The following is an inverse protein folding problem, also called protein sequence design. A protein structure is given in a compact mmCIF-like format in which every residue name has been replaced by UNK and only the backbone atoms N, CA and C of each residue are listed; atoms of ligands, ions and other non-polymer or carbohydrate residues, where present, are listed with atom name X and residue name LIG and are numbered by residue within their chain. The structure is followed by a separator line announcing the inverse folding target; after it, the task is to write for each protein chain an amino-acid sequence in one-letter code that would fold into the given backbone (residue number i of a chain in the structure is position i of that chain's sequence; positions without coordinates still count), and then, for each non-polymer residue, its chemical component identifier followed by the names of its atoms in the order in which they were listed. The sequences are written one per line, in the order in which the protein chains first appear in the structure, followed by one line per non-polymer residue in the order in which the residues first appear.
data_IF_775666917993
#
_entry.id   IF_775666917993
#
_cell.length_a   1.000
_cell.length_b   1.000
_cell.length_c   1.000
_cell.angle_alpha   90.00
_cell.angle_beta   90.00
_cell.angle_gamma   90.00
#
_symmetry.space_group_name_H-M   'P 1'
#
loop_
_entity.id
_entity.type
_entity.pdbx_description
1 polymer ?
#
# COMPACT_ATOMS: atom_id res chain seq x y z
N UNK A 1 -0.66 -33.99 -6.27
CA UNK A 1 -1.50 -33.09 -5.86
C UNK A 1 -2.32 -32.64 -7.52
N UNK A 2 -3.80 -31.97 -7.22
CA UNK A 2 -4.04 -31.22 -8.60
C UNK A 2 -3.24 -30.84 -9.21
N UNK A 3 -3.01 -30.71 -10.28
CA UNK A 3 -2.31 -29.69 -11.28
C UNK A 3 -3.06 -28.28 -11.03
N UNK A 4 -2.88 -27.03 -11.11
CA UNK A 4 -3.84 -25.97 -11.01
C UNK A 4 -4.24 -25.95 -12.53
N UNK A 5 -5.76 -25.45 -12.32
CA UNK A 5 -6.12 -25.18 -13.76
C UNK A 5 -6.24 -23.93 -13.73
N UNK A 6 -5.91 -22.69 -15.03
CA UNK A 6 -6.49 -21.85 -14.76
C UNK A 6 -6.89 -21.41 -16.16
N UNK A 7 -8.40 -21.08 -16.39
CA UNK A 7 -9.21 -21.14 -17.24
C UNK A 7 -8.73 -19.61 -18.34
N UNK A 8 -9.25 -19.98 -19.91
CA UNK A 8 -8.68 -19.57 -21.02
C UNK A 8 -9.86 -18.44 -20.68
N UNK A 9 -11.09 -18.69 -20.42
CA UNK A 9 -12.32 -17.76 -20.19
C UNK A 9 -12.49 -16.85 -19.51
N UNK A 10 -12.39 -15.35 -19.37
CA UNK A 10 -12.54 -14.35 -18.20
C UNK A 10 -12.57 -12.73 -18.90
N UNK A 11 -12.97 -12.38 -17.72
CA UNK A 11 -12.56 -10.61 -18.42
C UNK A 11 -11.08 -10.81 -17.75
N UNK A 12 -9.95 -9.79 -18.62
CA UNK A 12 -8.66 -9.40 -18.70
C UNK A 12 -9.02 -8.60 -16.93
N UNK A 13 -8.11 -8.82 -16.16
CA UNK A 13 -7.54 -8.59 -14.66
C UNK A 13 -6.65 -7.13 -14.56
N UNK A 14 -5.64 -6.88 -15.41
CA UNK A 14 -4.79 -6.25 -15.46
C UNK A 14 -5.23 -4.66 -16.79
N UNK A 15 -4.95 -3.42 -16.27
CA UNK A 15 -5.51 -2.75 -16.70
C UNK A 15 -4.02 -2.11 -18.67
N UNK A 16 -4.47 -2.17 -19.74
CA UNK A 16 -3.70 -1.70 -20.92
C UNK A 16 -2.17 -0.96 -20.02
N UNK A 17 -2.54 0.13 -19.61
CA UNK A 17 -1.00 1.26 -19.18
C UNK A 17 -0.52 0.07 -18.29
N UNK A 18 -0.99 -0.73 -17.54
CA UNK A 18 0.04 -1.66 -16.27
C UNK A 18 0.52 -2.91 -16.91
N UNK A 19 -0.27 -3.19 -18.18
CA UNK A 19 0.38 -4.19 -18.94
C UNK A 19 1.73 -3.72 -19.73
N UNK A 20 1.49 -2.52 -20.37
CA UNK A 20 2.65 -1.86 -21.22
C UNK A 20 3.20 -1.46 -20.48
N UNK A 21 3.36 -0.74 -19.22
CA UNK A 21 4.67 -0.48 -18.09
C UNK A 21 5.43 -2.06 -17.85
N UNK A 22 4.71 -3.01 -17.33
CA UNK A 22 5.32 -4.32 -17.30
C UNK A 22 6.22 -4.81 -18.54
N UNK A 23 5.88 -4.51 -19.78
CA UNK A 23 6.33 -5.17 -21.13
C UNK A 23 7.64 -4.27 -21.13
N UNK A 24 7.38 -3.14 -20.44
CA UNK A 24 8.86 -1.86 -21.17
C UNK A 24 9.73 -2.25 -20.14
N UNK A 25 9.75 -2.98 -19.15
CA UNK A 25 10.63 -3.07 -18.34
C UNK A 25 11.87 -4.07 -18.62
N UNK A 26 11.75 -4.78 -19.87
CA UNK A 26 12.46 -5.53 -20.79
C UNK A 26 12.52 -4.96 -22.51
N UNK A 27 11.15 -4.18 -22.87
CA UNK A 27 10.86 -3.64 -24.33
C UNK A 27 10.67 -2.28 -24.20
N UNK A 28 11.58 -1.26 -23.76
CA UNK A 28 10.97 -0.40 -23.92
C UNK A 28 10.59 0.30 -24.90
N UNK A 29 10.91 0.11 -25.95
CA UNK A 29 10.04 0.66 -27.10
C UNK A 29 8.56 -0.23 -27.44
N UNK A 30 8.03 -0.71 -26.66
CA UNK A 30 6.95 -1.42 -26.87
C UNK A 30 5.45 -0.64 -27.25
N UNK A 31 4.66 -0.91 -28.39
CA UNK A 31 3.64 -0.25 -28.81
C UNK A 31 2.60 -0.01 -28.13
N UNK A 32 2.36 0.63 -26.96
CA UNK A 32 1.25 0.36 -25.58
C UNK A 32 -0.30 0.12 -26.64
N UNK A 33 -0.44 0.21 -27.76
CA UNK A 33 -1.84 -0.25 -28.41
C UNK A 33 -1.94 -1.35 -28.84
N UNK A 34 -0.59 -2.60 -28.83
CA UNK A 34 -0.89 -3.71 -28.72
C UNK A 34 -1.59 -4.56 -27.04
N UNK A 35 -0.87 -3.81 -26.02
CA UNK A 35 -1.40 -4.02 -24.92
C UNK A 35 -3.11 -3.34 -24.50
N UNK A 36 -3.44 -2.01 -25.21
CA UNK A 36 -4.82 -1.61 -25.78
C UNK A 36 -5.64 -2.50 -26.67
N UNK A 37 -4.97 -3.54 -27.21
CA UNK A 37 -6.39 -4.13 -27.84
C UNK A 37 -6.16 -5.52 -27.80
N UNK A 38 -5.17 -6.07 -26.47
CA UNK A 38 -5.29 -6.96 -25.93
C UNK A 38 -6.52 -7.28 -24.60
N UNK A 39 -6.54 -6.18 -23.89
CA UNK A 39 -7.76 -6.04 -23.17
C UNK A 39 -8.89 -5.43 -24.08
N UNK A 40 -8.84 -4.85 -24.96
CA UNK A 40 -10.49 -4.43 -25.23
C UNK A 40 -11.42 -5.54 -26.36
N UNK A 41 -10.28 -7.08 -26.94
CA UNK A 41 -10.44 -7.56 -27.79
C UNK A 41 -10.62 -9.14 -27.02
N UNK A 42 -10.20 -8.99 -25.57
CA UNK A 42 -9.95 -9.87 -24.73
C UNK A 42 -11.36 -9.67 -23.96
N UNK A 43 -11.91 -8.64 -23.55
CA UNK A 43 -13.51 -8.78 -22.77
C UNK A 43 -14.21 -8.37 -23.77
N UNK A 44 -13.77 -8.03 -25.43
CA UNK A 44 -15.16 -8.81 -26.17
C UNK A 44 -15.83 -9.71 -26.25
N UNK A 45 -14.65 -10.69 -26.21
CA UNK A 45 -14.34 -12.20 -26.76
C UNK A 45 -14.54 -13.04 -25.53
N UNK A 46 -14.85 -12.78 -24.48
CA UNK A 46 -14.60 -13.11 -22.54
C UNK A 46 -13.24 -14.31 -22.97
N UNK A 47 -12.44 -13.23 -23.29
CA UNK A 47 -10.87 -13.99 -23.30
C UNK A 47 -9.97 -13.26 -22.22
N UNK A 48 -9.24 -13.77 -21.41
CA UNK A 48 -8.46 -13.32 -20.63
C UNK A 48 -7.15 -12.66 -21.19
N UNK A 49 -7.41 -11.77 -21.95
CA UNK A 49 -6.71 -10.90 -22.70
C UNK A 49 -4.95 -10.40 -22.06
N UNK A 50 -5.43 -10.47 -20.69
CA UNK A 50 -4.12 -9.76 -19.82
C UNK A 50 -3.09 -10.93 -20.20
N UNK A 51 -3.73 -12.04 -19.79
CA UNK A 51 -2.92 -13.61 -19.98
C UNK A 51 -2.40 -14.07 -21.45
N UNK A 52 -3.19 -13.68 -22.36
CA UNK A 52 -2.77 -13.94 -23.70
C UNK A 52 -1.49 -12.78 -24.23
N UNK A 53 -1.56 -11.62 -23.55
CA UNK A 53 -0.37 -10.66 -23.68
C UNK A 53 0.72 -11.72 -23.40
N UNK A 54 0.79 -12.34 -22.32
CA UNK A 54 1.83 -13.04 -21.62
C UNK A 54 2.27 -14.65 -22.20
N UNK A 55 1.39 -14.48 -23.11
CA UNK A 55 1.90 -15.73 -24.20
C UNK A 55 2.44 -15.09 -24.99
N UNK A 56 2.44 -13.80 -25.51
CA UNK A 56 2.53 -13.17 -27.15
C UNK A 56 4.03 -12.60 -26.20
N UNK A 57 4.35 -11.99 -25.01
CA UNK A 57 5.55 -11.98 -24.45
C UNK A 57 6.22 -13.34 -24.73
N UNK A 58 6.09 -14.49 -24.12
CA UNK A 58 6.55 -15.72 -24.16
C UNK A 58 6.88 -16.00 -25.77
N UNK A 59 6.01 -15.76 -26.75
CA UNK A 59 6.10 -16.55 -28.73
C UNK A 59 7.18 -15.49 -29.20
N UNK A 60 7.23 -13.58 -28.77
CA UNK A 60 7.50 -13.12 -29.43
C UNK A 60 9.45 -12.31 -28.60
N UNK A 61 9.54 -13.01 -27.63
CA UNK A 61 10.52 -12.61 -26.68
C UNK A 61 10.58 -11.22 -26.32
N UNK A 62 9.38 -11.27 -25.74
CA UNK A 62 8.86 -9.70 -25.28
C UNK A 62 8.87 -8.77 -26.53
N UNK A 63 7.99 -9.03 -27.28
CA UNK A 63 7.98 -8.09 -28.74
C UNK A 63 9.28 -8.11 -29.68
N UNK A 64 10.51 -8.41 -29.32
CA UNK A 64 11.49 -8.13 -29.46
C UNK A 64 12.05 -8.72 -31.05
N UNK A 65 10.78 -9.87 -31.32
CA UNK A 65 11.35 -10.87 -31.83
C UNK A 65 12.18 -11.16 -32.19
N UNK A 66 12.91 -12.25 -33.60
CA UNK A 66 14.06 -12.88 -33.12
C UNK A 66 13.65 -14.20 -34.03
N UNK A 67 12.89 -14.91 -34.58
CA UNK A 67 12.19 -15.94 -35.23
C UNK A 67 11.78 -15.90 -36.40
N UNK A 68 11.05 -16.75 -37.01
CA UNK A 68 10.91 -16.43 -38.37
C UNK A 68 9.60 -15.50 -38.91
N UNK A 69 8.86 -15.43 -37.79
CA UNK A 69 7.90 -13.77 -37.35
C UNK A 69 8.49 -13.35 -37.38
N UNK A 70 8.24 -11.97 -38.00
CA UNK A 70 8.58 -10.07 -38.10
C UNK A 70 7.68 -9.29 -37.42
N UNK A 71 8.42 -8.11 -37.20
CA UNK A 71 7.21 -7.41 -36.37
C UNK A 71 6.08 -6.82 -37.11
N UNK A 72 6.57 -6.38 -38.42
CA UNK A 72 5.48 -5.92 -39.27
C UNK A 72 4.05 -6.91 -39.47
N UNK A 73 4.20 -8.12 -39.34
CA UNK A 73 2.85 -8.85 -39.69
C UNK A 73 2.20 -9.08 -38.58
N UNK A 74 2.71 -8.40 -37.25
CA UNK A 74 1.24 -8.30 -36.33
C UNK A 74 1.09 -9.36 -36.17
N UNK A 75 2.10 -10.73 -35.90
CA UNK A 75 1.55 -11.77 -35.67
C UNK A 75 1.93 -12.15 -34.67
N UNK A 76 1.23 -11.88 -33.32
CA UNK A 76 2.27 -11.73 -31.91
C UNK A 76 2.30 -13.49 -31.35
N UNK A 77 1.03 -14.40 -31.64
CA UNK A 77 1.40 -15.29 -31.51
C UNK A 77 2.01 -16.57 -32.16
N UNK A 78 2.71 -16.06 -33.51
CA UNK A 78 3.15 -17.37 -34.49
C UNK A 78 1.88 -18.32 -35.26
N UNK A 79 1.01 -17.56 -35.55
CA UNK A 79 -0.07 -18.10 -35.80
C UNK A 79 0.41 -18.56 -37.62
N UNK A 80 0.40 -20.49 -37.17
CA UNK A 80 1.00 -20.50 -38.80
C UNK A 80 2.03 -20.66 -39.36
N UNK A 81 3.32 -19.78 -38.15
CA UNK A 81 4.76 -20.41 -38.31
C UNK A 81 5.07 -21.57 -38.47
N UNK A 82 6.28 -22.36 -38.62
CA UNK A 82 6.42 -23.68 -38.43
C UNK A 82 8.01 -23.78 -38.35
N UNK A 83 8.42 -23.00 -37.83
CA UNK A 83 9.91 -22.74 -38.18
C UNK A 83 10.76 -23.03 -39.70
N UNK A 84 12.13 -22.79 -39.85
CA UNK A 84 13.13 -23.19 -40.85
C UNK A 84 12.53 -22.17 -42.19
N UNK A 85 11.97 -21.12 -41.69
CA UNK A 85 11.64 -19.49 -42.83
C UNK A 85 10.17 -19.30 -42.94
N UNK A 86 9.53 -20.63 -42.49
CA UNK A 86 7.81 -20.47 -42.68
C UNK A 86 7.57 -19.02 -41.82
N UNK A 87 7.13 -17.83 -41.89
CA UNK A 87 6.85 -16.71 -41.16
C UNK A 87 5.73 -16.45 -40.90
N UNK A 88 4.57 -17.87 -41.50
CA UNK A 88 3.45 -17.86 -41.00
C UNK A 88 2.30 -16.50 -41.54
N UNK A 89 1.10 -16.59 -40.58
CA UNK A 89 0.17 -15.49 -41.01
C UNK A 89 0.56 -13.70 -40.86
N UNK A 90 0.05 -12.87 -41.62
CA UNK A 90 0.30 -11.77 -41.47
C UNK A 90 -1.46 -10.93 -41.19
N UNK A 91 -0.86 -9.82 -40.28
CA UNK A 91 -2.28 -9.12 -40.33
C UNK A 91 -2.50 -7.66 -40.03
N UNK A 92 -3.26 -6.99 -41.28
CA UNK A 92 -3.10 -5.83 -41.55
C UNK A 92 -3.02 -4.90 -40.02
N UNK A 93 -3.80 -4.93 -39.21
CA UNK A 93 -3.60 -3.98 -38.13
C UNK A 93 -2.91 -4.59 -37.13
N UNK A 94 -2.57 -4.45 -35.66
CA UNK A 94 -2.33 -4.90 -34.75
C UNK A 94 -3.24 -5.47 -33.78
N UNK A 95 -4.92 -4.71 -34.42
CA UNK A 95 -6.21 -5.46 -33.86
C UNK A 95 -6.29 -6.41 -34.25
N UNK A 96 -6.37 -6.92 -35.60
CA UNK A 96 -6.62 -8.07 -36.79
C UNK A 96 -5.58 -8.52 -35.96
N UNK A 97 -4.13 -8.40 -35.72
CA UNK A 97 -3.20 -9.47 -34.94
C UNK A 97 -3.92 -10.20 -33.62
N UNK A 98 -3.93 -9.15 -32.70
CA UNK A 98 -4.64 -9.39 -31.33
C UNK A 98 -6.39 -10.26 -31.59
N UNK A 99 -6.94 -9.86 -32.46
CA UNK A 99 -8.55 -10.38 -32.61
C UNK A 99 -8.11 -12.24 -33.37
N UNK A 100 -6.76 -12.27 -34.21
CA UNK A 100 -6.78 -13.64 -34.81
C UNK A 100 -6.16 -14.73 -33.70
N UNK A 101 -5.64 -14.28 -31.91
CA UNK A 101 -4.15 -14.82 -31.47
C UNK A 101 -5.63 -15.17 -30.42
N UNK A 102 -7.21 -14.10 -30.26
CA UNK A 102 -8.02 -14.19 -29.22
C UNK A 102 -8.74 -14.85 -29.84
N UNK A 103 -9.16 -14.85 -30.95
CA UNK A 103 -9.87 -16.12 -31.49
C UNK A 103 -9.42 -17.54 -31.49
N UNK A 104 -7.69 -17.88 -31.94
CA UNK A 104 -7.72 -19.12 -31.81
C UNK A 104 -7.22 -19.91 -29.99
N UNK A 105 -7.50 -19.17 -29.26
CA UNK A 105 -7.91 -19.36 -27.76
C UNK A 105 -8.72 -19.66 -27.63
N UNK A 106 -9.96 -18.33 -28.18
CA UNK A 106 -11.61 -19.20 -27.98
C UNK A 106 -12.05 -20.64 -28.64
N UNK A 107 -11.12 -20.57 -29.62
CA UNK A 107 -11.40 -21.69 -30.12
C UNK A 107 -11.10 -23.26 -29.30
N UNK A 108 -9.43 -23.18 -28.72
CA UNK A 108 -9.28 -23.83 -28.06
C UNK A 108 -10.27 -23.84 -26.78
N UNK A 109 -10.64 -23.09 -26.10
CA UNK A 109 -11.54 -22.67 -24.84
C UNK A 109 -13.26 -23.37 -25.03
N UNK A 110 -13.73 -22.73 -25.93
CA UNK A 110 -14.99 -22.71 -26.41
C UNK A 110 -15.49 -23.92 -27.39
N UNK A 111 -16.14 -24.70 -27.43
CA UNK A 111 -17.63 -25.08 -28.55
C UNK A 111 -18.57 -24.43 -28.81
N UNK A 112 -18.92 -22.86 -28.34
CA UNK A 112 -20.08 -21.89 -28.72
C UNK A 112 -19.41 -21.35 -29.57
N UNK A 113 -20.64 -21.00 -30.77
CA UNK A 113 -20.53 -20.08 -31.71
C UNK A 113 -19.53 -18.44 -31.04
N UNK A 114 -18.76 -18.01 -32.19
CA UNK A 114 -18.42 -16.73 -31.99
C UNK A 114 -19.17 -16.00 -31.26
N UNK A 115 -19.39 -14.75 -30.60
CA UNK A 115 -20.04 -13.81 -30.48
C UNK A 115 -21.17 -13.03 -31.61
N UNK A 116 -21.93 -12.72 -31.36
CA UNK A 116 -22.93 -12.18 -32.66
C UNK A 116 -21.85 -11.09 -33.27
N UNK A 117 -21.59 -10.88 -34.82
CA UNK A 117 -21.14 -9.51 -35.16
C UNK A 117 -19.54 -10.01 -35.49
N UNK A 118 -19.02 -10.64 -34.84
CA UNK A 118 -17.37 -11.07 -34.73
C UNK A 118 -17.29 -12.20 -36.23
N UNK A 119 -16.47 -11.64 -36.99
CA UNK A 119 -15.59 -12.20 -37.88
C UNK A 119 -14.49 -12.74 -37.68
N UNK A 120 -14.79 -14.03 -38.34
CA UNK A 120 -13.41 -14.97 -38.05
C UNK A 120 -12.10 -14.29 -38.89
N UNK A 121 -11.20 -14.01 -38.24
CA UNK A 121 -9.91 -12.91 -39.10
C UNK A 121 -8.83 -13.94 -38.54
N UNK A 122 -8.74 -15.34 -37.50
CA UNK A 122 -8.38 -15.93 -37.31
C UNK A 122 -7.78 -17.34 -38.57
N UNK A 123 -6.87 -17.23 -39.44
CA UNK A 123 -7.19 -18.03 -40.67
C UNK A 123 -6.79 -19.52 -40.09
N UNK A 124 -6.64 -19.91 -39.07
CA UNK A 124 -6.82 -21.39 -38.67
C UNK A 124 -8.36 -21.68 -37.38
N UNK A 125 -8.94 -21.25 -37.22
CA UNK A 125 -9.83 -21.53 -36.30
C UNK A 125 -10.71 -22.24 -36.61
N UNK A 126 -10.84 -22.84 -37.05
CA UNK A 126 -11.45 -23.85 -38.15
C UNK A 126 -10.57 -25.36 -37.91
N UNK A 127 -9.17 -25.13 -37.83
CA UNK A 127 -8.17 -26.37 -37.52
C UNK A 127 -8.21 -26.94 -36.22
N UNK A 128 -8.87 -26.03 -35.28
CA UNK A 128 -8.48 -26.11 -33.92
C UNK A 128 -9.76 -26.83 -33.50
N UNK A 129 -9.70 -28.79 -32.78
CA UNK A 129 -10.63 -29.19 -32.04
C UNK A 129 -11.50 -28.25 -31.22
N UNK A 130 -12.32 -28.17 -31.23
CA UNK A 130 -13.15 -27.44 -30.57
C UNK A 130 -12.91 -27.30 -29.03
N UNK A 131 -13.05 -26.46 -27.99
CA UNK A 131 -13.29 -27.15 -26.31
C UNK A 131 -12.18 -28.11 -25.95
N UNK A 132 -11.09 -28.35 -27.03
CA UNK A 132 -9.91 -29.12 -26.04
C UNK A 132 -8.82 -28.78 -25.42
N UNK A 133 -8.69 -27.37 -25.19
CA UNK A 133 -8.30 -27.11 -24.08
C UNK A 133 -8.42 -25.49 -23.67
N UNK A 134 -9.30 -25.91 -22.51
CA UNK A 134 -10.31 -24.90 -21.64
C UNK A 134 -9.48 -23.72 -20.71
N UNK A 135 -8.39 -24.21 -20.16
CA UNK A 135 -7.55 -23.82 -19.50
C UNK A 135 -5.75 -23.31 -20.05
N UNK A 136 -5.11 -22.46 -19.54
CA UNK A 136 -4.17 -22.32 -19.81
C UNK A 136 -2.64 -23.54 -19.89
N UNK A 137 -2.74 -24.00 -18.85
CA UNK A 137 -2.38 -25.42 -18.55
C UNK A 137 -1.90 -26.11 -19.83
N UNK A 138 -3.62 -26.83 -20.42
CA UNK A 138 -3.73 -27.40 -21.32
C UNK A 138 -3.25 -26.90 -23.05
N UNK A 139 -2.60 -25.86 -22.91
CA UNK A 139 -2.24 -25.53 -23.98
C UNK A 139 -0.76 -26.50 -24.56
N UNK A 140 -0.07 -26.99 -23.47
CA UNK A 140 0.98 -27.69 -23.51
C UNK A 140 0.74 -29.00 -24.45
N UNK A 141 1.47 -29.16 -25.40
CA UNK A 141 0.92 -30.35 -26.37
C UNK A 141 0.12 -30.16 -27.27
N UNK A 142 -0.87 -28.70 -27.30
CA UNK A 142 -1.73 -28.28 -28.60
C UNK A 142 -1.17 -27.31 -29.18
N UNK A 143 -1.27 -26.05 -28.55
CA UNK A 143 -0.56 -24.74 -29.30
C UNK A 143 1.01 -25.19 -28.94
N UNK A 144 1.47 -25.39 -28.24
CA UNK A 144 2.87 -25.67 -28.63
C UNK A 144 3.11 -27.14 -28.14
N UNK A 145 3.71 -27.83 -29.46
CA UNK A 145 4.19 -29.06 -29.52
C UNK A 145 5.85 -29.07 -29.60
N UNK A 146 6.23 -30.04 -28.73
CA UNK A 146 5.62 -31.01 -27.82
C UNK A 146 5.33 -30.16 -26.84
N UNK A 147 5.38 -28.67 -25.99
CA UNK A 147 5.12 -28.18 -25.00
C UNK A 147 5.97 -28.08 -23.38
N UNK A 148 7.06 -28.88 -23.54
CA UNK A 148 7.91 -29.00 -23.14
C UNK A 148 9.03 -29.53 -22.99
N UNK A 149 10.06 -29.52 -22.33
CA UNK A 149 11.68 -29.70 -22.98
C UNK A 149 11.94 -31.17 -22.76
N UNK A 150 12.22 -31.91 -24.30
CA UNK A 150 12.03 -33.10 -24.26
C UNK A 150 13.16 -33.96 -23.94
N UNK A 151 14.41 -32.92 -23.68
CA UNK A 151 15.69 -33.22 -22.80
C UNK A 151 16.14 -33.29 -21.81
N UNK A 152 14.96 -32.73 -20.50
CA UNK A 152 14.81 -33.06 -19.74
C UNK A 152 14.01 -33.33 -18.81
N UNK A 153 12.82 -33.75 -19.51
CA UNK A 153 11.25 -34.55 -19.23
C UNK A 153 11.19 -35.74 -19.74
N UNK A 154 10.76 -37.20 -19.26
CA UNK A 154 10.46 -37.70 -20.14
C UNK A 154 8.81 -37.77 -20.79
N UNK A 155 8.14 -36.92 -20.24
CA UNK A 155 6.63 -37.30 -20.92
C UNK A 155 6.31 -35.24 -20.58
N UNK A 156 5.55 -35.04 -21.11
CA UNK A 156 4.40 -33.98 -20.83
C UNK A 156 3.86 -33.96 -19.54
N UNK A 157 3.12 -35.54 -19.01
CA UNK A 157 2.91 -35.43 -17.61
C UNK A 157 3.97 -35.04 -16.32
N UNK A 158 5.11 -35.61 -16.75
CA UNK A 158 6.55 -35.26 -15.28
C UNK A 158 6.84 -33.94 -15.94
N UNK A 159 6.79 -33.10 -17.11
CA UNK A 159 6.89 -32.05 -17.28
C UNK A 159 5.69 -30.69 -16.34
N UNK A 160 4.15 -31.23 -16.44
CA UNK A 160 3.09 -30.84 -15.92
C UNK A 160 3.50 -30.97 -14.44
N UNK A 161 3.73 -31.97 -13.71
CA UNK A 161 3.92 -32.45 -12.12
C UNK A 161 4.95 -31.56 -11.85
N UNK A 162 6.31 -30.94 -12.46
CA UNK A 162 7.21 -30.17 -12.46
C UNK A 162 6.99 -29.07 -12.17
N UNK A 163 5.51 -28.35 -13.07
CA UNK A 163 5.76 -27.17 -12.99
C UNK A 163 6.43 -26.36 -14.38
N UNK A 164 6.68 -27.14 -15.62
CA UNK A 164 7.05 -26.55 -16.40
C UNK A 164 7.04 -26.91 -18.12
N UNK A 165 5.76 -26.64 -17.90
CA UNK A 165 5.29 -26.47 -19.27
C UNK A 165 4.92 -25.23 -20.10
N UNK A 166 4.76 -25.37 -21.23
CA UNK A 166 4.26 -23.99 -22.19
C UNK A 166 3.46 -23.16 -21.14
N UNK A 167 2.00 -23.93 -20.97
CA UNK A 167 1.30 -23.20 -20.01
C UNK A 167 1.52 -22.86 -18.76
N UNK A 168 2.67 -23.33 -18.02
CA UNK A 168 2.65 -22.85 -16.44
C UNK A 168 3.63 -21.58 -16.70
N UNK A 169 4.42 -21.72 -17.89
CA UNK A 169 5.42 -20.52 -18.07
C UNK A 169 4.69 -19.25 -18.49
N UNK A 170 3.77 -19.26 -19.01
CA UNK A 170 2.86 -18.15 -19.06
C UNK A 170 2.24 -17.95 -18.14
N UNK A 171 1.59 -18.53 -16.87
CA UNK A 171 1.03 -18.47 -15.82
C UNK A 171 2.14 -17.63 -14.84
N UNK A 172 3.58 -17.90 -15.11
CA UNK A 172 4.38 -17.43 -14.25
C UNK A 172 5.34 -15.99 -15.07
N UNK A 173 4.53 -16.08 -16.29
CA UNK A 173 4.78 -14.24 -16.77
C UNK A 173 3.73 -13.49 -16.35
N UNK A 174 2.29 -14.27 -15.89
CA UNK A 174 0.78 -13.33 -15.54
C UNK A 174 1.37 -12.94 -14.49
N UNK A 175 2.16 -13.92 -13.20
CA UNK A 175 1.95 -14.08 -11.75
C UNK A 175 3.27 -12.49 -11.69
N UNK A 176 3.85 -12.45 -12.26
CA UNK A 176 5.07 -11.42 -12.29
C UNK A 176 4.42 -9.96 -12.64
N UNK A 177 3.52 -10.08 -14.17
CA UNK A 177 2.81 -8.87 -14.44
C UNK A 177 1.99 -8.49 -13.04
N UNK A 178 1.17 -9.49 -13.00
CA UNK A 178 0.27 -8.60 -11.83
C UNK A 178 0.87 -8.39 -10.48
N UNK A 179 2.13 -8.69 -10.18
CA UNK A 179 2.43 -8.47 -8.90
C UNK A 179 3.10 -7.16 -9.22
N UNK A 180 3.72 -7.28 -10.50
CA UNK A 180 4.57 -5.81 -10.91
C UNK A 180 3.23 -4.61 -10.64
N UNK A 181 2.11 -4.59 -11.42
CA UNK A 181 0.52 -3.90 -12.01
C UNK A 181 0.32 -3.60 -9.63
N UNK A 182 0.36 -4.61 -9.12
CA UNK A 182 -0.08 -4.04 -7.80
C UNK A 182 1.09 -3.50 -7.35
N UNK A 183 2.13 -3.03 -7.31
CA UNK A 183 3.00 -2.30 -6.59
C UNK A 183 3.11 -1.06 -7.50
N UNK A 184 3.06 -0.82 -8.38
CA UNK A 184 2.24 0.09 -9.30
C UNK A 184 1.42 0.81 -9.08
N UNK A 185 0.61 0.33 -8.49
CA UNK A 185 -1.11 1.14 -8.14
C UNK A 185 -1.03 1.82 -7.59
N UNK A 186 -1.65 3.32 -7.77
CA UNK A 186 -1.43 4.41 -7.28
C UNK A 186 -2.22 4.00 -5.39
N UNK A 187 -1.25 3.55 -4.32
CA UNK A 187 -1.63 4.01 -2.61
C UNK A 187 -2.54 5.16 -2.90
N UNK A 188 -3.98 4.08 -1.43
CA UNK A 188 -5.11 5.25 -1.21
C UNK A 188 -4.45 6.70 -0.86
N UNK A 189 -4.76 7.80 -0.75
CA UNK A 189 -3.58 8.48 0.70
C UNK A 189 -4.18 8.40 1.94
N UNK A 190 -2.91 8.31 2.45
CA UNK A 190 -2.67 8.14 3.72
C UNK A 190 -4.43 9.37 4.72
N UNK A 191 -4.32 8.73 5.64
CA UNK A 191 -5.41 9.86 6.47
C UNK A 191 -4.68 10.59 7.08
N UNK A 192 -5.03 11.81 6.77
CA UNK A 192 -3.58 13.22 7.50
C UNK A 192 -4.53 13.48 8.85
N UNK A 193 -3.17 13.30 9.97
CA UNK A 193 -3.50 13.37 11.05
C UNK A 193 -2.82 14.91 11.08
N UNK A 194 -4.18 16.18 11.73
CA UNK A 194 -3.34 17.40 12.37
C UNK A 194 -2.85 17.62 13.83
N UNK A 195 -1.75 17.72 14.02
CA UNK A 195 -1.67 17.82 15.30
C UNK A 195 -1.33 19.05 15.68
N UNK A 196 -1.82 20.12 17.17
CA UNK A 196 -1.46 21.37 17.37
C UNK A 196 -0.91 21.43 18.27
N UNK A 197 0.73 21.80 18.66
CA UNK A 197 1.24 22.11 19.25
C UNK A 197 0.61 23.70 19.96
N UNK A 198 0.15 23.45 21.25
CA UNK A 198 -0.87 25.32 21.92
C UNK A 198 0.45 25.94 21.78
N UNK A 199 0.37 27.16 21.89
CA UNK A 199 0.52 28.21 22.12
C UNK A 199 2.16 28.62 21.10
N UNK A 200 2.80 29.25 21.56
CA UNK A 200 4.32 29.45 20.60
C UNK A 200 4.60 30.84 20.59
N UNK A 201 6.21 30.82 20.33
CA UNK A 201 6.86 32.11 19.83
C UNK A 201 6.44 33.37 21.22
N UNK A 202 5.87 34.17 20.83
CA UNK A 202 5.11 35.35 21.77
C UNK A 202 4.36 35.17 22.72
N UNK A 203 3.69 33.86 22.61
CA UNK A 203 2.44 33.10 23.32
C UNK A 203 3.13 32.57 24.44
N UNK A 204 3.52 32.19 25.76
CA UNK A 204 4.16 31.43 26.24
C UNK A 204 3.34 30.29 26.70
N UNK A 205 2.25 30.67 26.84
CA UNK A 205 0.84 29.76 27.79
C UNK A 205 1.34 30.14 29.46
N UNK A 206 0.91 28.88 29.74
CA UNK A 206 0.74 28.95 31.48
C UNK A 206 2.45 28.87 31.94
N UNK A 207 2.63 29.12 33.12
CA UNK A 207 3.50 29.27 33.73
C UNK A 207 3.76 28.40 35.11
N UNK A 208 4.59 28.03 35.22
CA UNK A 208 4.30 26.92 36.58
C UNK A 208 5.62 26.15 36.95
N UNK A 209 6.41 26.00 38.28
CA UNK A 209 7.19 25.09 38.71
C UNK A 209 8.22 25.01 37.36
N UNK A 210 8.97 25.86 37.17
CA UNK A 210 9.76 25.99 35.88
C UNK A 210 9.20 25.09 34.45
N UNK A 211 8.28 25.01 33.96
CA UNK A 211 7.84 24.53 33.24
C UNK A 211 7.03 25.84 32.39
N UNK A 212 7.34 25.85 30.96
CA UNK A 212 6.77 26.69 30.35
C UNK A 212 5.61 26.05 29.14
N UNK A 213 4.50 26.31 29.25
CA UNK A 213 3.48 25.40 28.29
C UNK A 213 3.81 25.15 26.97
N UNK A 214 4.12 26.45 26.15
CA UNK A 214 4.72 26.31 24.88
C UNK A 214 5.68 25.15 24.72
N UNK A 215 6.37 24.98 25.25
CA UNK A 215 8.14 24.19 25.27
C UNK A 215 7.34 22.24 25.47
N UNK A 216 7.08 22.25 26.61
CA UNK A 216 5.59 21.39 26.89
C UNK A 216 5.00 20.63 26.23
N UNK A 217 3.96 21.53 25.85
CA UNK A 217 3.38 21.43 24.44
C UNK A 217 4.16 20.76 23.12
N UNK A 218 5.05 21.78 23.19
CA UNK A 218 5.99 20.97 21.80
C UNK A 218 6.35 19.89 21.90
N UNK A 219 7.62 19.58 23.11
CA UNK A 219 7.91 18.06 23.00
C UNK A 219 7.18 17.56 23.18
N UNK A 220 5.78 17.32 23.76
CA UNK A 220 4.71 16.19 24.08
C UNK A 220 4.25 16.28 22.45
N UNK A 221 3.71 17.11 21.44
CA UNK A 221 3.35 16.72 20.05
C UNK A 221 4.41 16.40 19.41
N UNK A 222 5.56 16.46 19.38
CA UNK A 222 6.84 15.83 18.46
C UNK A 222 7.03 14.69 19.05
N UNK A 223 7.10 14.07 20.22
CA UNK A 223 6.99 12.72 20.27
C UNK A 223 5.38 11.81 19.56
N UNK A 224 4.28 12.57 20.13
CA UNK A 224 3.30 12.00 19.58
C UNK A 224 3.34 11.84 18.09
N UNK A 225 4.01 12.71 17.24
CA UNK A 225 3.87 12.81 15.72
C UNK A 225 4.89 11.66 15.23
N UNK A 226 6.31 11.41 16.07
CA UNK A 226 7.64 10.26 15.98
C UNK A 226 6.42 9.40 15.71
N UNK A 227 5.60 9.39 17.05
CA UNK A 227 5.15 7.33 17.40
C UNK A 227 3.92 6.91 15.77
N UNK A 228 3.48 7.88 15.95
CA UNK A 228 1.89 8.37 14.77
C UNK A 228 2.43 7.38 13.78
N UNK A 229 3.63 8.47 12.99
CA UNK A 229 4.55 8.26 11.99
C UNK A 229 5.38 6.92 11.86
N UNK A 230 6.05 6.46 12.67
CA UNK A 230 6.06 5.09 13.27
C UNK A 230 5.45 4.01 12.72
N UNK A 231 4.59 4.07 13.71
CA UNK A 231 3.75 3.15 14.04
C UNK A 231 2.63 2.85 13.20
N UNK A 232 2.39 3.67 12.04
CA UNK A 232 0.85 3.53 11.66
C UNK A 232 0.86 3.84 9.36
N UNK A 233 0.14 3.35 8.77
CA UNK A 233 0.10 4.30 7.84
C UNK A 233 -0.57 5.27 7.80
N UNK A 234 -0.76 6.75 8.01
CA UNK A 234 -0.73 8.06 8.43
C UNK A 234 0.28 9.12 7.81
N UNK A 235 -0.53 10.41 7.17
CA UNK A 235 0.14 11.12 7.45
C UNK A 235 -0.01 12.68 8.32
N UNK A 236 1.42 12.59 9.04
CA UNK A 236 1.10 13.35 10.43
C UNK A 236 1.71 15.10 10.35
N UNK A 237 0.58 16.12 9.93
CA UNK A 237 1.20 16.89 9.71
C UNK A 237 1.12 18.03 11.64
N UNK A 238 1.82 18.97 11.38
CA UNK A 238 1.71 19.80 12.87
C UNK A 238 1.34 21.06 12.24
N UNK A 239 0.88 22.13 12.75
CA UNK A 239 1.03 23.80 12.36
C UNK A 239 1.98 24.17 12.98
N UNK A 240 2.73 23.91 14.04
CA UNK A 240 3.90 23.73 13.88
C UNK A 240 4.86 22.99 14.33
N UNK A 241 6.47 22.68 14.54
CA UNK A 241 7.42 22.11 14.80
C UNK A 241 9.01 22.72 15.54
N UNK A 242 8.31 24.05 15.94
CA UNK A 242 9.37 24.74 16.47
C UNK A 242 8.52 25.55 17.15
N UNK A 243 9.73 26.84 17.68
CA UNK A 243 8.96 27.11 18.86
C UNK A 243 8.85 28.99 18.21
N UNK A 244 7.27 29.16 17.13
CA UNK A 244 6.89 29.84 16.65
C UNK A 244 5.46 30.33 17.23
N UNK A 245 4.92 31.54 17.02
CA UNK A 245 3.57 31.97 16.99
C UNK A 245 2.70 31.42 16.49
N UNK A 246 1.79 30.83 16.51
CA UNK A 246 0.77 30.43 15.19
C UNK A 246 -0.96 31.41 16.08
N UNK A 247 -1.24 31.95 15.50
CA UNK A 247 -2.50 32.87 15.72
C UNK A 247 -3.32 31.32 15.88
N UNK A 248 -4.63 31.53 16.63
CA UNK A 248 -6.04 30.12 17.12
C UNK A 248 -6.78 29.73 15.68
N UNK A 249 -6.70 30.69 14.59
CA UNK A 249 -7.24 30.77 13.64
C UNK A 249 -6.63 30.21 12.28
N UNK A 250 -5.57 30.71 12.34
CA UNK A 250 -4.85 30.26 11.31
C UNK A 250 -4.49 28.64 11.77
N UNK A 251 -4.10 28.06 12.94
CA UNK A 251 -4.00 26.49 13.17
C UNK A 251 -5.34 26.01 12.71
N UNK A 252 -6.60 26.39 12.55
CA UNK A 252 -7.70 26.03 11.81
C UNK A 252 -7.74 25.57 10.50
N UNK A 253 -7.11 27.02 9.97
CA UNK A 253 -6.89 27.57 8.37
C UNK A 253 -5.94 26.78 7.99
N UNK A 254 -5.06 26.16 8.47
CA UNK A 254 -3.73 25.10 8.27
C UNK A 254 -4.19 23.92 7.84
N UNK A 255 -4.94 23.14 9.23
CA UNK A 255 -5.57 21.91 9.45
C UNK A 255 -6.78 21.86 8.04
N UNK A 256 -7.26 22.58 7.90
CA UNK A 256 -8.51 22.88 6.72
C UNK A 256 -7.99 22.55 5.87
N UNK A 257 -6.86 23.44 5.20
CA UNK A 257 -6.46 23.53 3.63
C UNK A 257 -5.87 22.48 3.89
N UNK A 258 -4.99 21.60 4.83
CA UNK A 258 -4.71 19.93 4.39
C UNK A 258 -5.63 18.97 4.18
N UNK A 259 -6.83 19.42 4.51
CA UNK A 259 -8.51 18.89 4.52
C UNK A 259 -7.93 17.73 5.18
N UNK A 260 -7.11 17.63 6.70
CA UNK A 260 -6.94 17.05 7.41
C UNK A 260 -8.13 15.90 8.01
N UNK A 261 -8.00 14.76 8.40
CA UNK A 261 -8.86 13.80 8.49
C UNK A 261 -9.38 13.89 10.51
N UNK A 262 -8.59 14.43 11.11
CA UNK A 262 -8.64 14.55 12.22
C UNK A 262 -7.74 15.93 12.90
N UNK A 263 -8.14 16.52 13.88
CA UNK A 263 -7.25 17.12 14.35
C UNK A 263 -7.38 16.97 16.09
N UNK A 264 -5.88 16.95 16.56
CA UNK A 264 -6.11 16.95 18.03
C UNK A 264 -4.82 18.37 18.38
N UNK A 265 -5.57 19.02 19.27
CA UNK A 265 -4.74 20.01 19.71
C UNK A 265 -4.06 19.66 21.16
N UNK A 266 -2.91 20.08 21.56
CA UNK A 266 -1.90 19.36 23.04
C UNK A 266 -1.55 20.81 23.81
N UNK A 267 -2.60 20.81 24.69
CA UNK A 267 -1.85 21.92 25.77
C UNK A 267 -1.81 21.07 27.49
N UNK A 268 -1.39 22.45 28.27
CA UNK A 268 -1.13 22.09 29.63
C UNK A 268 -2.12 22.89 30.49
N UNK A 269 -2.92 22.08 31.44
CA UNK A 269 -4.18 23.20 32.08
C UNK A 269 -3.23 23.86 33.24
N UNK A 270 -4.05 24.92 33.89
CA UNK A 270 -3.75 25.85 34.76
C UNK A 270 -4.98 26.42 35.91
N UNK A 271 -4.77 27.26 36.56
CA UNK A 271 -5.28 27.85 37.74
C UNK A 271 -6.14 26.93 38.70
N UNK A 272 -5.03 26.40 39.72
CA UNK A 272 -5.00 25.59 40.49
C UNK A 272 -5.93 24.35 40.47
N UNK A 273 -5.80 24.03 39.94
CA UNK A 273 -6.36 22.70 39.10
C UNK A 273 -5.59 21.30 39.33
N UNK A 274 -5.83 19.75 39.21
CA UNK A 274 -4.92 18.59 38.59
C UNK A 274 -5.72 17.83 38.12
N UNK A 275 -4.83 17.36 37.29
CA UNK A 275 -5.22 16.04 36.53
C UNK A 275 -5.43 16.03 35.21
N UNK A 276 -6.08 15.23 34.53
CA UNK A 276 -6.13 15.05 33.12
C UNK A 276 -7.99 15.35 32.37
N UNK A 277 -7.87 16.52 31.01
CA UNK A 277 -9.28 16.20 30.32
C UNK A 277 -8.95 16.44 29.15
N UNK A 278 -10.20 16.54 28.84
CA UNK A 278 -10.48 16.46 27.18
C UNK A 278 -11.72 17.30 26.92
N UNK A 279 -11.41 18.13 25.79
CA UNK A 279 -12.64 19.42 24.83
C UNK A 279 -13.29 18.84 23.17
N UNK A 280 -14.24 19.38 23.21
CA UNK A 280 -14.60 18.89 21.67
C UNK A 280 -15.47 20.18 21.71
N UNK A 281 -15.90 20.85 20.00
CA UNK A 281 -16.73 21.89 20.21
C UNK A 281 -17.97 21.18 20.72
N UNK A 282 -18.92 22.08 21.65
CA UNK A 282 -20.11 22.28 21.82
C UNK A 282 -21.03 21.91 20.87
N UNK A 283 -21.89 21.09 21.48
CA UNK A 283 -22.76 20.38 19.74
C UNK A 283 -22.14 18.88 19.38
N UNK A 284 -20.51 19.22 19.66
CA UNK A 284 -20.48 17.92 18.59
C UNK A 284 -19.86 16.74 19.24
N UNK A 285 -20.61 16.32 20.33
CA UNK A 285 -19.97 15.34 21.63
C UNK A 285 -20.93 14.18 21.41
N UNK A 286 -21.65 13.92 20.81
CA UNK A 286 -22.34 13.13 20.01
C UNK A 286 -21.81 12.41 18.62
N UNK A 287 -21.70 13.62 17.88
CA UNK A 287 -20.72 13.21 16.65
C UNK A 287 -19.62 12.33 16.90
N UNK A 288 -18.61 12.20 15.25
CA UNK A 288 -17.34 12.12 15.25
C UNK A 288 -16.36 12.76 16.23
N UNK A 289 -16.53 13.86 16.70
CA UNK A 289 -15.54 14.32 17.77
C UNK A 289 -15.49 13.74 18.72
N UNK A 290 -16.57 13.65 19.04
CA UNK A 290 -16.88 12.38 20.81
C UNK A 290 -16.79 10.97 20.78
N UNK A 291 -16.78 10.23 19.98
CA UNK A 291 -16.32 9.25 19.22
C UNK A 291 -14.91 9.30 19.50
N UNK A 292 -14.06 9.95 18.94
CA UNK A 292 -12.62 10.38 18.83
C UNK A 292 -12.27 10.69 20.18
N UNK A 293 -12.83 11.44 20.74
CA UNK A 293 -12.30 11.91 22.24
C UNK A 293 -13.09 10.54 22.98
N UNK A 294 -13.79 9.86 23.03
CA UNK A 294 -13.97 8.49 23.81
C UNK A 294 -12.19 7.79 23.59
N UNK A 295 -11.98 7.74 22.47
CA UNK A 295 -11.22 6.67 22.25
C UNK A 295 -9.73 7.11 22.98
N UNK A 296 -9.10 8.75 22.57
CA UNK A 296 -8.45 9.28 23.02
C UNK A 296 -7.92 9.25 24.73
N UNK A 297 -9.25 10.14 24.52
CA UNK A 297 -9.04 10.09 26.32
C UNK A 297 -8.94 9.00 27.52
N UNK A 298 -9.50 7.62 26.99
CA UNK A 298 -9.39 5.84 27.56
C UNK A 298 -8.08 6.12 27.85
N UNK A 299 -7.43 6.25 26.39
CA UNK A 299 -6.48 5.38 26.07
C UNK A 299 -5.12 6.75 26.74
N UNK A 300 -5.36 7.73 27.40
CA UNK A 300 -4.38 8.84 28.14
C UNK A 300 -4.74 8.26 29.41
N UNK A 301 -6.23 7.95 30.49
CA UNK A 301 -6.50 7.51 31.57
C UNK A 301 -5.85 6.20 31.87
N UNK A 302 -5.91 5.03 31.38
CA UNK A 302 -5.34 4.27 31.08
C UNK A 302 -3.51 4.38 31.56
N UNK A 303 -3.10 5.08 31.13
CA UNK A 303 -1.52 5.48 31.24
C UNK A 303 -1.25 6.32 32.79
N UNK A 304 -2.24 7.32 32.60
CA UNK A 304 -2.30 8.38 33.61
C UNK A 304 -2.52 7.98 34.81
N UNK A 305 -4.00 7.03 35.01
CA UNK A 305 -4.23 6.39 36.05
C UNK A 305 -3.48 5.67 37.20
N UNK A 306 -2.56 4.88 36.83
CA UNK A 306 -1.41 4.04 37.51
C UNK A 306 -0.63 5.23 38.38
N UNK A 307 -0.63 6.61 37.93
CA UNK A 307 0.57 7.28 38.18
C UNK A 307 -0.58 8.48 39.62
N UNK A 308 -1.52 8.24 39.62
CA UNK A 308 -2.48 9.20 40.76
C UNK A 308 -3.09 10.05 39.89
N UNK A 309 -3.08 10.05 38.89
CA UNK A 309 -3.82 11.54 38.26
C UNK A 309 -5.34 11.75 38.09
N UNK A 310 -5.97 12.45 38.29
CA UNK A 310 -7.27 12.38 38.63
C UNK A 310 -7.74 12.60 36.90
N UNK A 311 -9.00 11.65 36.83
CA UNK A 311 -9.79 12.25 35.33
C UNK A 311 -11.09 12.88 35.88
N UNK A 312 -10.77 14.10 35.14
CA UNK A 312 -11.47 15.35 34.96
C UNK A 312 -12.51 15.37 34.47
N UNK A 313 -12.47 14.35 32.94
CA UNK A 313 -13.91 13.89 32.49
C UNK A 313 -13.50 14.59 31.02
N UNK A 314 -14.32 13.67 30.17
CA UNK A 314 -14.44 14.43 28.65
C UNK A 314 -15.61 15.78 28.58
N UNK A 315 -15.22 16.79 28.21
CA UNK A 315 -15.86 18.29 28.14
C UNK A 315 -15.97 18.68 26.91
N UNK A 316 -17.03 19.82 27.18
CA UNK A 316 -17.45 20.96 26.04
C UNK A 316 -16.69 22.25 26.08
N UNK A 317 -15.86 22.47 25.28
CA UNK A 317 -15.68 23.98 25.00
C UNK A 317 -15.86 24.92 23.75
N UNK A 318 -15.86 26.16 24.13
CA UNK A 318 -15.86 26.92 23.22
C UNK A 318 -14.33 27.80 22.43
N UNK A 319 -13.79 26.63 22.32
CA UNK A 319 -12.21 26.84 21.54
C UNK A 319 -12.15 27.14 20.24
N UNK A 320 -11.42 28.40 19.71
CA UNK A 320 -11.22 28.89 18.49
C UNK A 320 -10.82 27.17 17.68
N UNK A 321 -10.19 27.10 18.02
CA UNK A 321 -9.58 25.57 17.12
C UNK A 321 -10.21 24.42 16.93
N UNK A 322 -11.28 24.26 18.09
CA UNK A 322 -12.36 23.01 18.01
C UNK A 322 -13.51 23.79 17.05
N UNK A 323 -13.69 24.96 16.89
CA UNK A 323 -14.96 25.29 16.17
C UNK A 323 -14.37 26.08 14.51
N UNK A 324 -13.34 26.26 14.65
CA UNK A 324 -12.87 26.44 13.68
C UNK A 324 -12.49 25.61 12.36
N UNK A 325 -12.22 24.51 13.11
CA UNK A 325 -11.71 23.05 12.24
C UNK A 325 -12.87 22.53 11.68
N UNK A 326 -12.95 22.05 10.18
CA UNK A 326 -13.94 21.23 9.89
C UNK A 326 -13.94 19.70 10.00
N UNK A 327 -12.89 19.24 9.94
CA UNK A 327 -12.61 17.70 10.49
C UNK A 327 -13.18 17.80 11.88
N UNK A 328 -13.33 16.13 12.65
CA UNK A 328 -13.45 16.28 14.08
C UNK A 328 -12.48 16.38 14.58
N UNK A 329 -12.34 16.80 15.72
CA UNK A 329 -11.51 17.98 16.43
C UNK A 329 -11.28 17.46 17.97
N UNK A 330 -10.62 17.20 18.53
CA UNK A 330 -10.59 17.32 20.41
C UNK A 330 -9.13 18.02 20.47
N UNK A 331 -9.24 18.68 21.77
CA UNK A 331 -8.00 19.17 22.56
C UNK A 331 -7.68 18.76 23.86
N UNK A 332 -6.75 18.52 23.75
CA UNK A 332 -6.18 17.86 25.26
C UNK A 332 -5.62 18.71 26.15
N UNK A 333 -5.87 18.40 27.74
CA UNK A 333 -5.06 19.24 28.32
C UNK A 333 -4.45 18.33 29.54
N UNK A 334 -3.21 18.06 29.33
CA UNK A 334 -2.31 17.31 29.49
C UNK A 334 -1.67 17.91 30.93
N UNK A 335 -2.50 17.63 32.07
CA UNK A 335 -1.72 18.17 33.25
C UNK A 335 -1.92 19.30 33.80
N UNK A 336 -1.64 19.62 35.18
CA UNK A 336 -1.60 21.11 34.97
C UNK A 336 0.18 21.56 35.48
N UNK A 337 0.05 22.51 34.67
CA UNK A 337 1.38 23.57 34.61
C UNK A 337 1.78 24.35 36.15
N UNK A 338 0.81 24.46 37.11
CA UNK A 338 1.09 25.34 38.39
C UNK A 338 0.04 24.62 39.57
N UNK A 339 0.57 22.82 39.59
CA UNK A 339 0.28 22.27 40.02
C UNK A 339 1.24 21.28 40.51
N UNK A 340 2.00 21.12 41.67
CA UNK A 340 3.02 20.97 42.42
C UNK A 340 3.47 19.22 41.77
N UNK A 341 2.34 18.14 42.02
CA UNK A 341 2.42 17.04 41.78
C UNK A 341 2.01 16.36 40.25
N UNK A 342 1.28 17.06 39.20
CA UNK A 342 1.37 17.53 38.17
C UNK A 342 2.92 18.01 37.41
N UNK A 343 3.44 18.95 37.60
CA UNK A 343 4.45 20.03 37.24
C UNK A 343 5.70 18.75 37.16
N UNK A 344 5.55 17.90 38.55
CA UNK A 344 6.80 16.99 39.10
C UNK A 344 6.53 15.15 37.50
N UNK A 345 5.57 15.27 37.76
CA UNK A 345 5.25 14.48 36.02
C UNK A 345 5.46 15.08 34.69
N UNK A 346 5.06 16.00 34.61
CA UNK A 346 5.52 16.64 33.38
C UNK A 346 6.92 17.16 33.07
N UNK A 347 7.92 17.01 34.18
CA UNK A 347 9.45 17.09 34.17
C UNK A 347 9.88 16.01 33.83
N UNK A 348 9.45 15.03 34.19
CA UNK A 348 10.14 13.51 33.68
C UNK A 348 9.67 12.89 32.40
N UNK A 349 10.82 12.79 31.66
CA UNK A 349 11.02 12.46 30.39
C UNK A 349 10.32 10.97 29.92
N UNK A 350 10.31 10.37 31.12
CA UNK A 350 9.41 8.28 30.80
C UNK A 350 8.21 9.02 31.34
N UNK A 351 7.88 9.52 31.97
CA UNK A 351 5.95 9.79 31.82
C UNK A 351 5.47 10.78 30.52
N UNK A 352 6.45 11.78 29.87
CA UNK A 352 6.03 12.54 29.07
C UNK A 352 5.79 11.19 27.84
N UNK A 353 6.90 10.45 27.88
CA UNK A 353 7.02 9.66 26.26
C UNK A 353 5.87 8.63 26.66
N UNK A 354 5.39 8.09 27.73
CA UNK A 354 4.67 7.08 28.37
C UNK A 354 2.83 7.71 27.93
N UNK A 355 3.04 9.70 28.08
CA UNK A 355 1.71 9.95 27.56
C UNK A 355 1.86 10.54 26.18
N UNK A 356 2.83 10.37 25.12
CA UNK A 356 2.78 10.55 24.15
C UNK A 356 2.43 9.15 23.81
N UNK A 357 3.09 8.20 23.54
CA UNK A 357 2.55 7.18 23.22
C UNK A 357 0.88 6.25 23.45
N UNK A 358 0.56 6.84 24.81
CA UNK A 358 -0.98 6.68 24.78
C UNK A 358 -1.78 7.52 24.03
N UNK A 359 -1.48 8.93 23.83
CA UNK A 359 -1.78 9.84 22.91
C UNK A 359 -1.99 9.30 21.53
N UNK A 360 -0.67 9.04 21.06
CA UNK A 360 -0.74 8.25 19.66
C UNK A 360 -1.45 7.08 19.53
N UNK A 361 -1.66 5.45 20.24
CA UNK A 361 -2.51 4.59 20.54
C UNK A 361 -4.04 5.13 20.58
N UNK A 362 -3.83 5.91 21.02
CA UNK A 362 -5.94 6.83 20.98
C UNK A 362 -6.09 7.07 19.42
N UNK A 363 -5.36 8.10 19.51
CA UNK A 363 -5.67 8.62 17.95
C UNK A 363 -5.68 7.68 17.22
N UNK A 364 -4.68 6.70 16.94
CA UNK A 364 -4.60 5.75 16.15
C UNK A 364 -6.05 4.61 16.30
N UNK A 365 -6.31 4.66 17.57
CA UNK A 365 -7.78 3.77 17.75
C UNK A 365 -8.49 4.81 17.24
N UNK A 366 -9.22 5.71 17.62
CA UNK A 366 -9.82 6.87 16.91
C UNK A 366 -9.90 7.02 15.51
N UNK A 367 -9.36 6.80 14.61
CA UNK A 367 -8.78 6.65 12.99
C UNK A 367 -9.03 5.43 12.78
N UNK A 368 -9.11 4.34 13.27
CA UNK A 368 -8.74 3.36 13.10
C UNK A 368 -7.85 3.09 11.68
N UNK A 369 -6.52 3.75 12.25
CA UNK A 369 -5.36 3.41 11.66
C UNK A 369 -4.45 2.06 11.23
N UNK A 370 -3.94 1.96 10.11
CA UNK A 370 -4.39 0.69 9.95
C UNK A 370 -2.20 0.80 10.01
N UNK A 371 -1.93 -0.63 11.59
CA UNK A 371 -0.55 -0.46 11.83
C UNK A 371 0.45 -1.09 10.45
N UNK A 372 1.55 -0.25 10.67
CA UNK A 372 3.33 -0.51 9.87
C UNK A 372 3.41 -2.18 10.01
N UNK A 373 3.19 -2.28 10.69
CA UNK A 373 3.17 -3.80 12.04
C UNK A 373 2.42 -4.50 12.21
N UNK A 374 2.75 -5.54 11.98
CA UNK A 374 1.56 -6.80 12.78
C UNK A 374 1.91 -6.36 14.30
N UNK A 375 0.17 -7.03 14.73
CA UNK A 375 -0.02 -6.69 16.40
C UNK A 375 1.13 -7.28 17.29
N UNK A 376 1.50 -8.35 16.80
CA UNK A 376 2.61 -9.26 17.95
C UNK A 376 4.03 -8.75 17.66
N UNK A 377 4.33 -7.67 17.00
CA UNK A 377 5.84 -7.30 16.56
C UNK A 377 6.29 -6.58 18.12
N UNK A 378 7.35 -7.40 18.42
CA UNK A 378 8.39 -6.80 19.75
C UNK A 378 8.95 -5.34 19.19
N UNK A 379 8.87 -4.23 20.28
CA UNK A 379 9.56 -3.45 20.48
C UNK A 379 10.88 -3.10 19.65
N UNK A 380 11.64 -3.60 20.05
CA UNK A 380 12.98 -3.92 19.83
C UNK A 380 13.48 -3.83 18.65
N UNK A 381 12.22 -4.85 17.76
CA UNK A 381 12.73 -5.40 15.80
C UNK A 381 11.48 -3.83 15.45
N UNK A 382 10.37 -3.25 15.78
CA UNK A 382 10.25 -1.77 15.25
C UNK A 382 11.15 -0.78 15.23
N UNK A 383 12.28 -0.96 16.71
CA UNK A 383 13.24 0.11 16.65
C UNK A 383 14.56 -0.04 15.88
N UNK A 384 14.71 -1.62 15.40
CA UNK A 384 15.94 -1.53 14.49
C UNK A 384 15.60 -1.56 13.31
N UNK A 385 13.85 -1.88 12.61
CA UNK A 385 13.59 -1.16 11.48
C UNK A 385 13.30 0.04 11.01
N UNK A 386 12.96 0.88 12.24
CA UNK A 386 13.01 1.98 11.78
C UNK A 386 14.22 2.66 11.81
N UNK A 387 15.62 2.53 12.21
CA UNK A 387 16.84 2.68 12.85
C UNK A 387 17.34 2.70 10.84
N UNK A 388 17.20 1.41 10.13
CA UNK A 388 17.41 0.95 8.79
C UNK A 388 16.79 1.50 7.82
N UNK A 389 15.67 2.30 8.24
CA UNK A 389 15.33 3.42 7.10
C UNK A 389 15.57 5.09 7.46
N UNK A 390 15.94 5.16 8.81
CA UNK A 390 16.19 6.54 9.13
C UNK A 390 17.96 6.96 8.37
N UNK A 391 18.55 5.68 8.37
CA UNK A 391 20.12 5.06 7.51
C UNK A 391 19.93 5.36 6.08
N UNK A 392 18.95 4.89 5.98
CA UNK A 392 18.54 4.81 4.62
C UNK A 392 19.46 3.37 3.97
N UNK A 393 19.02 2.43 4.71
CA UNK A 393 19.75 1.12 4.38
C UNK A 393 18.33 0.51 3.94
N UNK A 394 17.00 0.52 4.38
CA UNK A 394 15.88 -0.08 4.17
C UNK A 394 14.93 1.24 3.41
N UNK A 395 14.33 0.90 2.34
CA UNK A 395 13.56 2.22 1.64
C UNK A 395 12.14 1.42 1.18
N UNK A 396 12.14 -0.15 1.26
CA UNK A 396 10.74 -0.61 1.19
C UNK A 396 10.41 -0.77 1.94
N UNK A 397 8.71 -0.23 1.84
CA UNK A 397 7.97 -0.37 3.24
C UNK A 397 7.43 -1.72 3.75
N UNK A 398 7.86 -2.72 2.76
CA UNK A 398 7.20 -4.26 2.63
C UNK A 398 7.47 -4.97 4.30
N UNK A 399 9.16 -4.33 4.35
CA UNK A 399 10.27 -4.72 5.35
C UNK A 399 8.73 -4.27 6.96
N UNK A 400 8.19 -3.46 6.96
CA UNK A 400 7.33 -2.72 8.42
C UNK A 400 6.48 -4.14 8.43
N UNK A 401 5.78 -4.66 7.49
CA UNK A 401 4.66 -5.75 7.37
C UNK A 401 5.31 -6.78 7.68
N UNK A 402 6.44 -7.73 7.40
CA UNK A 402 7.23 -8.37 7.12
C UNK A 402 8.16 -8.72 8.53
N UNK A 403 8.39 -7.99 9.47
CA UNK A 403 9.31 -8.37 10.56
C UNK A 403 10.21 -9.02 11.01
N UNK A 404 9.38 -10.43 10.64
CA UNK A 404 10.11 -11.69 10.75
C UNK A 404 10.94 -12.47 9.63
N UNK A 405 10.75 -11.60 8.57
CA UNK A 405 10.92 -12.24 6.90
C UNK A 405 12.48 -11.70 7.76
N UNK A 406 14.04 -12.74 7.74
CA UNK A 406 15.14 -12.26 7.55
C UNK A 406 15.51 -11.43 6.75
N UNK A 407 16.08 -10.06 7.60
CA UNK A 407 16.81 -9.16 6.91
C UNK A 407 18.18 -9.75 5.87
N UNK A 408 18.14 -9.24 4.71
CA UNK A 408 19.81 -9.73 4.20
C UNK A 408 20.73 -9.34 5.65
N UNK A 409 21.74 -10.16 5.19
CA UNK A 409 22.68 -10.54 6.26
C UNK A 409 23.52 -9.56 6.48
N UNK A 410 23.78 -8.29 5.78
CA UNK A 410 24.62 -7.11 6.17
C UNK A 410 23.33 -6.05 7.44
N UNK A 411 22.38 -6.15 6.90
CA UNK A 411 21.42 -5.85 8.11
C UNK A 411 21.15 -6.06 9.40
N UNK A 412 21.25 -7.03 9.35
CA UNK A 412 21.21 -7.96 10.46
C UNK A 412 22.95 -8.10 11.64
N UNK A 413 23.85 -7.82 10.73
CA UNK A 413 25.19 -7.81 11.08
C UNK A 413 25.30 -6.35 11.82
N UNK A 414 24.68 -5.45 11.43
CA UNK A 414 24.45 -4.10 11.67
C UNK A 414 23.55 -3.78 12.57
N UNK A 415 22.33 -3.78 13.13
CA UNK A 415 21.49 -4.57 14.18
C UNK A 415 22.33 -5.25 15.34
N UNK A 416 22.91 -6.21 15.42
CA UNK A 416 23.61 -6.74 16.28
C UNK A 416 24.54 -5.83 16.25
N UNK A 417 25.72 -5.37 16.04
CA UNK A 417 26.50 -4.15 16.24
C UNK A 417 26.05 -2.86 17.43
N UNK A 418 24.76 -2.79 16.75
CA UNK A 418 24.32 -1.60 17.83
C UNK A 418 23.32 -2.20 18.84
N UNK A 419 23.14 -3.39 19.21
CA UNK A 419 22.42 -3.89 20.06
C UNK A 419 23.70 -4.30 20.91
N UNK A 420 25.24 -4.66 20.86
CA UNK A 420 26.16 -4.98 21.33
C UNK A 420 26.87 -3.33 22.00
N UNK A 421 26.72 -2.61 21.33
CA UNK A 421 27.23 -1.21 21.87
C UNK A 421 26.05 -0.03 23.09
N UNK A 422 24.76 -1.01 22.51
CA UNK A 422 24.07 -0.53 23.91
C UNK A 422 24.32 -1.34 25.15
N UNK A 423 24.83 -2.29 25.18
CA UNK A 423 25.22 -3.49 26.10
C UNK A 423 26.10 -2.47 26.75
N UNK A 424 26.95 -1.62 26.77
CA UNK A 424 28.31 -1.47 26.90
C UNK A 424 28.41 -0.07 27.36
N UNK A 425 27.10 0.84 27.67
CA UNK A 425 26.88 2.25 28.14
C UNK A 425 25.78 1.86 29.16
#
# INVERSE_FOLDING_TARGET
MAIAKTPILGQPAVSADAMAAYVRTVNPSFNAEIARQFRLVGSRLGIRGDIALCQSIHETNWFRFGGDVRPEQNNFAGIGATGGGNAGASFATIAEGVTAQIQHLYAYASTAPLPAGERVVDPRFSLVARGSAPNWEDLAGKWAVPGYNRTKYASLQAALEAGDTYGQKIMRLYGTMTAAAAAAAPQAPLPIVALDAGHGGTDPGAQGFGIVEKDSALDLTLRVAALLRAGYAVDVRLTRSTDVFVPLGERATIANGWKADYFVSLHHNAAGGEGFESYVYPGTRSGPSGVRQDAVHAAIMKALAPLGVADRGKKEANFAVLRQTTMPAVLLENLFVDNALDAGLLKDSAVRQNLAAAIAEGVAKAMALTPNYPASTPDYKIQAIEWLYTQGYLTDSVWKQQPDTPLPLWAEALILQRMYAQLQG
#
